data_IF_969620260952
#
_entry.id   IF_969620260952
#
_cell.length_a   1.000
_cell.length_b   1.000
_cell.length_c   1.000
_cell.angle_alpha   90.00
_cell.angle_beta   90.00
_cell.angle_gamma   90.00
#
_symmetry.space_group_name_H-M   'P 1'
#
loop_
_entity.id
_entity.type
_entity.pdbx_description
1 polymer ?
#
# COMPACT_ATOMS: atom_id res chain seq x y z
N UNK A 1 -59.86 -14.92 -41.95
CA UNK A 1 -59.65 -16.34 -41.41
C UNK A 1 -58.13 -16.23 -40.40
N UNK A 2 -58.47 -16.44 -38.89
CA UNK A 2 -57.61 -16.63 -37.88
C UNK A 2 -57.42 -17.49 -38.49
N UNK A 3 -55.68 -17.73 -37.49
CA UNK A 3 -55.06 -18.98 -36.90
C UNK A 3 -54.70 -18.73 -35.39
N UNK A 4 -55.36 -18.55 -34.53
CA UNK A 4 -54.77 -18.90 -33.24
C UNK A 4 -53.61 -19.21 -32.37
N UNK A 5 -53.34 -18.96 -31.57
CA UNK A 5 -52.46 -18.70 -30.46
C UNK A 5 -51.49 -20.20 -30.17
N UNK A 6 -50.48 -20.22 -30.34
CA UNK A 6 -49.42 -21.07 -29.35
C UNK A 6 -48.24 -20.69 -28.65
N UNK A 7 -48.64 -20.85 -26.67
CA UNK A 7 -47.71 -20.63 -26.14
C UNK A 7 -46.53 -21.97 -26.27
N UNK A 8 -45.67 -21.48 -26.27
CA UNK A 8 -44.31 -22.89 -25.97
C UNK A 8 -43.54 -22.05 -24.63
N UNK A 9 -43.41 -22.89 -23.40
CA UNK A 9 -43.27 -23.11 -21.93
C UNK A 9 -41.87 -22.31 -21.86
N UNK A 10 -41.44 -21.96 -20.48
CA UNK A 10 -39.95 -21.83 -20.16
C UNK A 10 -39.46 -23.04 -19.69
N UNK A 11 -38.27 -23.54 -20.54
CA UNK A 11 -37.33 -24.09 -20.36
C UNK A 11 -36.85 -24.37 -18.81
N UNK A 12 -37.08 -24.80 -17.68
CA UNK A 12 -36.41 -25.08 -16.42
C UNK A 12 -35.11 -25.23 -16.50
N UNK A 13 -34.03 -24.62 -16.57
CA UNK A 13 -32.43 -25.00 -15.74
C UNK A 13 -32.31 -25.85 -14.70
N UNK A 14 -31.41 -26.73 -14.09
CA UNK A 14 -31.87 -27.10 -13.15
C UNK A 14 -31.35 -26.13 -11.52
N UNK A 15 -32.71 -26.59 -10.54
CA UNK A 15 -32.48 -26.17 -9.03
C UNK A 15 -31.63 -27.13 -8.57
N UNK A 16 -31.11 -26.91 -7.51
CA UNK A 16 -30.55 -27.46 -6.20
C UNK A 16 -29.15 -28.05 -6.43
N UNK A 17 -28.23 -27.31 -5.80
CA UNK A 17 -27.56 -27.57 -4.74
C UNK A 17 -27.68 -26.78 -3.57
N UNK A 18 -28.25 -27.13 -2.62
CA UNK A 18 -28.19 -25.83 -1.35
C UNK A 18 -26.77 -25.82 -1.78
N UNK A 19 -26.37 -24.08 -1.34
CA UNK A 19 -24.84 -23.51 -1.50
C UNK A 19 -24.56 -23.67 0.19
N UNK A 20 -23.90 -25.16 0.41
CA UNK A 20 -23.56 -25.00 1.97
C UNK A 20 -23.30 -23.77 2.40
N UNK A 21 -23.16 -23.08 3.42
CA UNK A 21 -22.98 -22.56 4.36
C UNK A 21 -22.00 -23.62 4.86
N UNK A 22 -21.01 -23.21 4.69
CA UNK A 22 -19.44 -23.46 5.72
C UNK A 22 -19.87 -23.00 7.09
N UNK A 23 -20.84 -23.76 7.86
CA UNK A 23 -20.82 -23.84 9.06
C UNK A 23 -19.98 -24.85 10.11
N UNK A 24 -19.47 -24.01 10.50
CA UNK A 24 -18.56 -24.20 11.82
C UNK A 24 -17.09 -25.04 11.47
N UNK A 25 -15.85 -24.15 12.37
CA UNK A 25 -15.29 -24.77 13.18
C UNK A 25 -13.98 -25.55 12.95
N UNK A 26 -13.17 -25.02 11.91
CA UNK A 26 -11.87 -25.72 11.68
C UNK A 26 -11.04 -24.49 12.69
N UNK A 27 -10.99 -24.71 13.67
CA UNK A 27 -9.81 -23.95 14.58
C UNK A 27 -8.40 -24.94 14.37
N UNK A 28 -7.91 -24.35 12.85
CA UNK A 28 -6.94 -25.23 12.80
C UNK A 28 -5.76 -23.80 13.25
N UNK A 29 -4.87 -24.78 14.37
CA UNK A 29 -4.14 -23.90 14.49
C UNK A 29 -3.62 -22.71 14.32
N UNK A 30 -4.00 -21.55 14.98
CA UNK A 30 -3.14 -20.60 13.77
C UNK A 30 -1.57 -19.99 14.33
N UNK A 31 -1.24 -20.42 13.49
CA UNK A 31 0.48 -20.37 13.52
C UNK A 31 0.58 -18.80 13.64
N UNK A 32 0.20 -18.56 14.56
CA UNK A 32 0.68 -17.47 15.05
C UNK A 32 1.66 -16.39 14.62
N UNK A 33 1.94 -16.29 13.60
CA UNK A 33 2.59 -15.34 12.53
C UNK A 33 2.87 -14.20 13.31
N UNK A 34 3.96 -14.29 14.10
CA UNK A 34 4.53 -12.43 15.06
C UNK A 34 4.47 -11.90 13.76
N UNK A 35 3.99 -11.19 13.36
CA UNK A 35 3.79 -9.70 12.44
C UNK A 35 4.84 -8.98 12.78
N UNK A 36 5.19 -8.06 12.31
CA UNK A 36 6.60 -6.85 11.97
C UNK A 36 6.20 -6.24 13.23
N UNK A 37 4.85 -5.89 13.06
CA UNK A 37 4.40 -4.76 14.27
C UNK A 37 4.48 -5.40 15.71
N UNK A 38 4.67 -6.40 16.05
CA UNK A 38 4.64 -6.98 17.11
C UNK A 38 6.01 -7.20 17.86
N UNK A 39 6.91 -6.83 16.86
CA UNK A 39 7.97 -6.50 17.70
C UNK A 39 8.46 -5.50 18.16
N UNK A 40 9.32 -5.36 19.50
CA UNK A 40 9.55 -4.29 20.49
C UNK A 40 9.90 -3.19 19.25
N UNK A 41 9.81 -2.02 20.06
CA UNK A 41 9.72 -0.41 19.30
C UNK A 41 11.20 -0.63 19.03
N UNK A 42 12.15 -0.95 19.99
CA UNK A 42 14.22 -0.81 19.79
C UNK A 42 14.62 -1.08 18.27
N UNK A 43 13.68 -2.31 18.05
CA UNK A 43 13.79 -3.30 17.13
C UNK A 43 13.60 -2.56 16.05
N UNK A 44 12.28 -1.90 15.77
CA UNK A 44 11.61 -1.38 14.75
C UNK A 44 12.23 0.08 14.18
N UNK A 45 13.30 0.35 15.39
CA UNK A 45 14.09 1.41 15.42
C UNK A 45 15.83 1.11 14.69
N UNK A 46 15.90 0.20 15.50
CA UNK A 46 17.14 -0.64 14.92
C UNK A 46 17.15 -0.62 13.05
N UNK A 47 15.99 -1.56 13.04
CA UNK A 47 15.43 -1.53 11.58
C UNK A 47 15.66 -0.40 10.70
N UNK A 48 15.02 0.33 11.08
CA UNK A 48 14.66 2.12 10.51
C UNK A 48 15.99 2.67 10.00
N UNK A 49 16.84 2.37 10.87
CA UNK A 49 18.67 3.17 10.33
C UNK A 49 19.05 1.96 9.61
N UNK A 50 19.08 0.65 9.28
CA UNK A 50 19.35 0.21 8.50
C UNK A 50 18.68 0.31 7.16
N UNK A 51 17.77 1.51 6.79
CA UNK A 51 17.50 1.08 5.70
C UNK A 51 17.57 2.55 4.79
N UNK A 52 17.99 2.70 3.08
CA UNK A 52 18.20 3.83 2.60
C UNK A 52 16.98 4.53 2.40
N UNK A 53 17.03 5.75 1.90
CA UNK A 53 15.97 7.03 1.97
C UNK A 53 14.99 6.51 1.09
N UNK A 54 14.37 5.53 0.21
CA UNK A 54 13.41 5.18 -0.09
C UNK A 54 12.68 3.78 0.41
N UNK A 55 13.34 3.32 1.04
CA UNK A 55 12.77 2.25 1.75
C UNK A 55 12.28 2.41 3.29
N UNK A 56 12.82 3.11 3.98
CA UNK A 56 12.73 4.01 4.97
C UNK A 56 11.63 5.11 4.69
N UNK A 57 11.05 5.47 3.79
CA UNK A 57 9.92 6.65 3.11
C UNK A 57 8.81 5.55 3.54
N UNK A 58 9.08 4.25 2.26
CA UNK A 58 7.83 3.34 2.58
C UNK A 58 7.75 2.51 3.74
N UNK A 59 8.29 2.75 4.20
CA UNK A 59 8.04 2.20 5.91
C UNK A 59 7.49 2.96 6.78
N UNK A 60 7.86 4.64 6.62
CA UNK A 60 7.55 5.47 7.25
C UNK A 60 6.05 5.55 6.79
N UNK A 61 5.36 5.05 5.07
CA UNK A 61 4.18 5.36 5.02
C UNK A 61 3.02 3.86 5.42
N UNK A 62 3.81 2.77 5.67
CA UNK A 62 2.80 1.85 5.69
C UNK A 62 1.83 1.81 7.34
N UNK A 63 2.17 2.51 7.79
CA UNK A 63 1.25 2.86 9.11
C UNK A 63 1.62 4.55 10.10
N UNK A 64 0.18 4.82 10.59
CA UNK A 64 0.62 6.09 11.27
C UNK A 64 1.95 5.45 12.41
N UNK A 65 1.89 4.50 13.33
CA UNK A 65 2.77 4.11 14.09
C UNK A 65 4.27 4.57 14.01
N UNK A 66 4.69 3.81 12.43
CA UNK A 66 5.79 3.86 11.59
C UNK A 66 6.27 5.74 11.24
N UNK A 67 5.05 6.03 11.03
CA UNK A 67 5.01 7.54 10.33
C UNK A 67 5.54 8.39 11.50
N UNK A 68 5.52 8.26 12.44
CA UNK A 68 6.56 8.63 13.54
C UNK A 68 7.54 8.82 14.01
N UNK A 69 7.70 7.32 14.25
CA UNK A 69 8.56 6.51 14.71
C UNK A 69 9.95 6.52 13.32
N UNK A 70 9.95 6.22 12.49
CA UNK A 70 10.76 6.67 10.95
C UNK A 70 11.21 8.14 10.61
N UNK A 71 12.74 8.17 11.14
CA UNK A 71 13.33 9.51 10.74
C UNK A 71 13.51 9.26 8.65
N UNK A 72 13.42 10.14 8.17
CA UNK A 72 13.91 10.57 6.96
C UNK A 72 14.51 11.99 6.56
N UNK A 73 15.16 12.17 7.33
CA UNK A 73 16.34 13.52 7.40
C UNK A 73 16.78 13.78 6.07
N UNK A 74 17.25 15.14 6.09
CA UNK A 74 18.59 15.41 4.96
C UNK A 74 19.61 14.73 4.73
N UNK A 75 19.81 14.29 5.82
CA UNK A 75 21.05 13.02 5.39
C UNK A 75 21.10 12.00 5.39
N UNK A 76 19.66 10.98 5.26
CA UNK A 76 19.38 10.25 4.99
C UNK A 76 19.25 10.14 3.29
N UNK A 77 18.72 11.40 2.68
CA UNK A 77 18.90 11.55 1.29
C UNK A 77 20.06 11.74 0.60
N UNK A 78 20.85 12.65 1.62
CA UNK A 78 22.27 12.40 0.79
C UNK A 78 23.32 11.58 0.27
N UNK A 79 23.39 10.47 1.98
CA UNK A 79 23.63 9.73 1.88
C UNK A 79 23.51 8.42 0.78
N UNK A 80 22.09 8.31 0.14
CA UNK A 80 21.48 7.65 -0.76
C UNK A 80 22.06 8.13 -1.90
N UNK A 81 21.94 9.58 -2.15
CA UNK A 81 22.56 10.26 -3.49
C UNK A 81 23.85 10.50 -3.60
N UNK A 82 24.76 10.43 -2.53
CA UNK A 82 26.17 9.92 -2.94
C UNK A 82 26.66 8.53 -3.56
N UNK A 83 25.91 7.29 -2.50
CA UNK A 83 25.53 6.12 -3.22
C UNK A 83 25.27 5.76 -4.47
N UNK A 84 24.24 6.21 -4.82
CA UNK A 84 24.05 6.40 -5.98
C UNK A 84 25.11 7.24 -7.31
N UNK A 85 25.53 8.16 -6.88
CA UNK A 85 26.40 8.82 -7.85
C UNK A 85 27.71 7.55 -7.87
N UNK A 86 28.36 7.60 -6.53
CA UNK A 86 29.50 6.07 -6.54
C UNK A 86 28.96 5.21 -7.56
N UNK A 87 28.06 4.74 -7.82
CA UNK A 87 27.16 3.60 -8.52
C UNK A 87 27.28 3.96 -10.10
N UNK A 88 27.21 5.32 -10.00
CA UNK A 88 27.02 6.04 -11.66
C UNK A 88 25.69 5.64 -11.79
N UNK A 89 24.81 5.95 -11.41
CA UNK A 89 23.53 5.63 -11.28
C UNK A 89 22.55 7.11 -11.49
N UNK A 90 21.61 7.09 -12.05
CA UNK A 90 20.82 8.00 -12.35
C UNK A 90 19.89 9.17 -11.24
N UNK A 91 20.89 10.14 -10.89
CA UNK A 91 19.93 10.81 -9.55
C UNK A 91 18.63 10.99 -10.12
N UNK A 92 17.64 11.43 -9.54
CA UNK A 92 16.75 12.21 -9.71
C UNK A 92 16.81 13.48 -9.37
N UNK A 93 15.97 13.36 -10.80
CA UNK A 93 16.21 15.18 -11.07
C UNK A 93 14.32 15.74 -10.58
N UNK A 94 14.36 17.02 -10.97
CA UNK A 94 13.08 18.10 -10.53
C UNK A 94 12.16 17.47 -11.01
N UNK A 95 12.08 16.75 -12.39
CA UNK A 95 10.75 16.87 -13.27
C UNK A 95 10.59 15.09 -12.95
N UNK A 96 10.90 14.39 -12.14
CA UNK A 96 10.30 13.01 -11.55
C UNK A 96 10.67 12.52 -10.38
N UNK A 97 11.21 13.23 -9.47
CA UNK A 97 11.41 13.00 -8.08
C UNK A 97 11.55 14.47 -7.25
N UNK A 98 11.17 14.85 -6.76
CA UNK A 98 11.87 16.61 -6.55
C UNK A 98 11.95 15.86 -4.67
N UNK A 99 13.24 15.58 -4.36
CA UNK A 99 13.80 15.61 -2.98
C UNK A 99 13.70 16.56 -1.88
N UNK A 100 13.68 18.00 -2.20
CA UNK A 100 12.98 19.15 -1.40
C UNK A 100 12.47 18.71 -0.18
N UNK A 101 11.27 17.57 -0.20
CA UNK A 101 9.92 17.12 0.67
C UNK A 101 10.14 15.79 0.77
N UNK A 102 9.32 14.59 1.59
CA UNK A 102 8.93 13.33 1.22
C UNK A 102 7.91 13.66 0.26
N UNK A 103 6.92 14.25 0.66
CA UNK A 103 5.23 14.76 0.31
C UNK A 103 5.97 14.80 -1.53
N UNK A 104 6.89 15.57 -1.82
CA UNK A 104 7.03 15.93 -3.49
C UNK A 104 7.81 14.72 -3.97
N UNK A 105 8.66 13.59 -3.14
CA UNK A 105 9.57 13.05 -4.07
C UNK A 105 8.33 11.63 -3.92
N UNK A 106 7.46 11.51 -2.96
CA UNK A 106 6.35 10.48 -3.43
C UNK A 106 5.25 11.19 -5.19
N UNK A 107 4.97 11.96 -4.46
CA UNK A 107 4.05 13.08 -5.67
C UNK A 107 4.53 12.94 -7.25
N UNK A 108 6.30 13.07 -7.51
CA UNK A 108 7.03 12.76 -8.46
C UNK A 108 6.76 11.66 -9.00
N UNK A 109 6.87 10.24 -8.37
CA UNK A 109 7.07 8.97 -8.96
C UNK A 109 5.73 8.85 -8.91
N UNK A 110 4.60 8.70 -9.60
CA UNK A 110 3.51 8.48 -10.07
C UNK A 110 3.34 9.23 -11.59
N UNK A 111 3.02 8.96 -12.58
CA UNK A 111 2.54 10.01 -13.75
C UNK A 111 1.40 10.46 -13.35
N UNK A 112 0.72 11.14 -13.45
CA UNK A 112 -0.45 12.43 -13.98
C UNK A 112 -1.80 11.84 -14.34
N UNK A 113 -1.73 10.51 -14.58
CA UNK A 113 -3.03 9.43 -14.68
C UNK A 113 -3.74 9.28 -13.26
N UNK A 114 -4.64 9.79 -12.80
CA UNK A 114 -5.60 9.55 -11.80
C UNK A 114 -4.88 9.23 -10.48
N UNK A 115 -5.20 10.45 -10.07
CA UNK A 115 -4.89 10.34 -8.17
C UNK A 115 -5.86 11.07 -7.58
N UNK A 116 -7.02 10.68 -7.31
CA UNK A 116 -8.22 10.82 -5.85
C UNK A 116 -7.74 10.39 -4.96
N UNK A 117 -6.50 10.51 -4.32
CA UNK A 117 -6.12 10.27 -2.95
C UNK A 117 -5.66 11.75 -1.75
N UNK A 118 -5.80 12.78 -2.88
CA UNK A 118 -5.64 14.20 -2.47
C UNK A 118 -6.70 14.66 -0.86
N UNK A 119 -7.84 13.56 -0.49
CA UNK A 119 -8.74 14.34 0.48
C UNK A 119 -8.54 14.19 1.12
N UNK A 120 -7.43 13.48 2.35
CA UNK A 120 -7.45 13.46 3.60
C UNK A 120 -5.95 13.90 4.46
N UNK A 121 -5.24 14.46 3.47
CA UNK A 121 -3.86 14.23 4.22
C UNK A 121 -3.82 15.90 4.97
N UNK A 122 -4.66 17.06 4.46
CA UNK A 122 -4.59 18.05 4.90
C UNK A 122 -5.41 18.44 6.50
N UNK A 123 -5.96 17.42 7.43
CA UNK A 123 -6.31 17.59 8.50
C UNK A 123 -5.27 16.88 9.71
N UNK A 124 -4.20 17.40 9.69
CA UNK A 124 -3.30 16.87 10.96
C UNK A 124 -2.58 17.59 11.13
N UNK A 125 -2.44 19.46 10.83
CA UNK A 125 -1.62 20.45 11.54
C UNK A 125 -2.48 21.42 11.49
N UNK A 126 -3.29 21.92 12.95
CA UNK A 126 -3.74 22.77 13.31
C UNK A 126 -4.18 22.56 14.83
N UNK A 127 -4.05 21.77 16.03
CA UNK A 127 -3.77 22.02 17.33
C UNK A 127 -2.29 21.99 17.83
#
# INVERSE_FOLDING_TARGET
MEPIRARKRPTPGPLTRPRVRPSDCETSDDDQRVGFADLPAEIHLLISKQLIYPDALSLKHTSSYFYYLVDTGVRLKVEWLMERRMLHLECPNDRRCDLGSDLRFCRGSVPDGENTWNASQDQASAV
#
